data_IF_985987272438
#
_entry.id   IF_985987272438
#
_cell.length_a   1.000
_cell.length_b   1.000
_cell.length_c   1.000
_cell.angle_alpha   90.00
_cell.angle_beta   90.00
_cell.angle_gamma   90.00
#
_symmetry.space_group_name_H-M   'P 1'
#
loop_
_entity.id
_entity.type
_entity.pdbx_description
1 polymer ?
#
# COMPACT_ATOMS: atom_id res chain seq x y z
N UNK A 1 -13.57 -53.78 15.78
CA UNK A 1 -12.19 -53.34 15.54
C UNK A 1 -12.90 -51.53 15.41
N UNK A 2 -12.52 -50.97 16.52
CA UNK A 2 -12.96 -49.52 16.69
C UNK A 2 -12.29 -48.96 15.56
N UNK A 3 -12.44 -47.97 14.55
CA UNK A 3 -11.88 -46.51 14.17
C UNK A 3 -13.30 -45.39 14.07
N UNK A 4 -13.24 -44.36 15.29
CA UNK A 4 -13.97 -43.64 14.80
C UNK A 4 -13.07 -42.54 14.59
N UNK A 5 -13.12 -41.38 13.44
CA UNK A 5 -13.01 -40.20 13.01
C UNK A 5 -13.89 -39.27 13.28
N UNK A 6 -14.15 -38.83 14.30
CA UNK A 6 -14.54 -37.75 14.95
C UNK A 6 -14.02 -36.62 14.01
N UNK A 7 -14.62 -35.28 14.06
CA UNK A 7 -14.45 -33.86 14.52
C UNK A 7 -13.03 -33.45 13.68
N UNK A 8 -13.52 -32.97 12.25
CA UNK A 8 -13.24 -31.65 11.56
C UNK A 8 -13.18 -30.36 12.80
N UNK A 9 -11.51 -30.53 13.35
CA UNK A 9 -11.57 -29.43 14.09
C UNK A 9 -11.83 -27.94 13.02
N UNK A 10 -11.99 -27.31 13.01
CA UNK A 10 -12.12 -25.79 12.29
C UNK A 10 -11.29 -25.08 13.27
N UNK A 11 -9.97 -24.84 13.16
CA UNK A 11 -9.04 -23.68 12.80
C UNK A 11 -7.89 -23.68 12.53
N UNK A 12 -6.75 -22.54 12.03
CA UNK A 12 -6.17 -21.83 12.76
C UNK A 12 -6.23 -20.56 11.88
N UNK A 13 -7.36 -19.94 12.59
CA UNK A 13 -7.20 -18.17 12.35
C UNK A 13 -6.26 -17.56 13.66
N UNK A 14 -5.98 -18.41 14.33
CA UNK A 14 -5.54 -17.54 15.87
C UNK A 14 -4.01 -17.44 15.75
N UNK A 15 -3.05 -18.01 14.98
CA UNK A 15 -1.91 -17.60 14.52
C UNK A 15 -1.54 -17.27 13.07
N UNK A 16 -1.60 -15.86 13.01
CA UNK A 16 -0.94 -15.49 12.07
C UNK A 16 -0.90 -13.59 12.71
N UNK A 17 -1.74 -13.45 13.09
CA UNK A 17 -2.00 -12.35 14.15
C UNK A 17 -0.78 -11.74 14.98
N UNK A 18 -0.94 -12.65 15.81
CA UNK A 18 -0.41 -12.65 17.12
C UNK A 18 1.32 -12.81 16.96
N UNK A 19 1.69 -13.15 16.12
CA UNK A 19 3.27 -13.46 15.71
C UNK A 19 3.17 -11.71 14.82
N UNK A 20 2.71 -11.34 14.09
CA UNK A 20 2.98 -9.98 13.28
C UNK A 20 2.76 -9.58 15.27
N UNK A 21 1.82 -8.95 15.57
CA UNK A 21 1.65 -8.17 17.00
C UNK A 21 3.20 -8.58 18.05
N UNK A 22 3.64 -9.93 18.17
CA UNK A 22 4.86 -10.48 18.57
C UNK A 22 5.83 -9.58 17.95
N UNK A 23 6.19 -9.55 16.90
CA UNK A 23 7.12 -8.62 15.88
C UNK A 23 7.35 -6.80 16.45
N UNK A 24 5.82 -6.41 16.12
CA UNK A 24 5.08 -5.29 16.21
C UNK A 24 6.11 -4.53 18.18
N UNK A 25 5.30 -5.77 18.95
CA UNK A 25 5.84 -5.50 20.45
C UNK A 25 7.39 -5.71 20.93
N UNK A 26 8.10 -6.23 20.18
CA UNK A 26 9.70 -6.86 20.33
C UNK A 26 10.15 -5.69 20.54
N UNK A 27 11.36 -5.63 21.32
CA UNK A 27 12.22 -4.39 21.88
C UNK A 27 13.73 -4.51 21.04
N UNK A 28 13.72 -5.53 20.13
CA UNK A 28 15.07 -5.59 19.91
C UNK A 28 14.97 -6.86 18.51
N UNK A 29 15.57 -6.55 17.52
CA UNK A 29 15.43 -7.08 16.24
C UNK A 29 15.96 -8.74 16.73
N UNK A 30 16.93 -8.78 17.51
CA UNK A 30 17.22 -10.13 18.06
C UNK A 30 16.91 -10.68 17.99
N UNK A 31 14.80 -10.66 19.08
CA UNK A 31 13.94 -10.88 19.72
C UNK A 31 13.47 -11.64 18.39
N UNK A 32 13.02 -10.80 17.53
CA UNK A 32 12.14 -11.02 16.12
C UNK A 32 13.12 -11.98 15.50
N UNK A 33 14.36 -12.33 15.19
CA UNK A 33 15.06 -13.64 15.07
C UNK A 33 14.82 -14.83 15.66
N UNK A 34 14.95 -14.93 17.08
CA UNK A 34 14.69 -15.91 17.66
C UNK A 34 12.75 -16.25 18.06
N UNK A 35 12.27 -15.92 17.57
CA UNK A 35 10.68 -15.90 16.90
C UNK A 35 10.81 -17.36 16.38
N UNK A 36 10.62 -18.89 16.81
CA UNK A 36 10.62 -20.00 16.09
C UNK A 36 9.20 -20.40 15.72
N UNK A 37 9.23 -20.07 14.27
CA UNK A 37 8.12 -20.89 14.11
C UNK A 37 6.99 -19.84 13.62
N UNK A 38 6.23 -20.10 12.07
CA UNK A 38 5.05 -19.99 11.43
C UNK A 38 4.62 -18.23 10.82
N UNK A 39 5.65 -17.43 10.22
CA UNK A 39 4.99 -16.68 9.43
C UNK A 39 5.11 -17.68 7.74
N UNK A 40 4.37 -19.04 8.15
CA UNK A 40 5.15 -19.98 6.98
C UNK A 40 4.06 -20.03 5.89
N UNK A 41 3.22 -19.23 5.94
CA UNK A 41 1.92 -19.23 5.15
C UNK A 41 2.23 -18.07 4.11
N UNK A 42 2.41 -16.81 4.04
CA UNK A 42 2.38 -15.64 4.06
C UNK A 42 3.39 -14.89 3.05
N UNK A 43 4.46 -15.47 3.83
CA UNK A 43 5.39 -15.06 2.97
C UNK A 43 6.48 -16.12 2.20
N UNK A 44 6.82 -15.90 1.28
CA UNK A 44 8.01 -16.55 0.23
C UNK A 44 8.26 -17.41 1.21
N UNK A 45 8.98 -19.18 1.15
CA UNK A 45 9.54 -19.58 2.23
C UNK A 45 10.94 -19.50 2.70
N UNK A 46 11.87 -18.74 1.42
CA UNK A 46 13.20 -18.05 1.61
C UNK A 46 13.12 -16.90 2.80
N UNK A 47 12.01 -16.06 2.80
CA UNK A 47 12.13 -14.51 3.09
C UNK A 47 11.62 -14.57 4.37
N UNK A 48 10.87 -15.46 4.89
CA UNK A 48 9.97 -15.44 6.08
C UNK A 48 10.98 -14.39 7.39
N UNK A 49 12.30 -14.32 7.38
CA UNK A 49 13.16 -13.90 8.87
C UNK A 49 13.77 -12.50 8.57
N UNK A 50 13.42 -11.82 6.77
CA UNK A 50 13.83 -10.79 6.06
C UNK A 50 12.09 -9.65 6.35
N UNK A 51 11.05 -10.60 6.13
CA UNK A 51 9.68 -10.66 6.58
C UNK A 51 9.78 -10.29 8.19
N UNK A 52 9.97 -10.84 9.15
CA UNK A 52 10.11 -10.29 10.48
C UNK A 52 10.97 -9.08 10.82
N UNK A 53 12.00 -9.16 10.45
CA UNK A 53 12.65 -8.09 10.38
C UNK A 53 11.70 -6.20 9.76
N UNK A 54 11.53 -6.83 8.87
CA UNK A 54 10.86 -5.49 7.90
C UNK A 54 9.54 -4.93 8.87
N UNK A 55 8.74 -6.13 9.24
CA UNK A 55 7.67 -5.89 10.22
C UNK A 55 8.40 -4.90 11.54
N UNK A 56 9.07 -5.55 11.96
CA UNK A 56 9.61 -4.62 13.25
C UNK A 56 10.46 -3.23 12.85
N UNK A 57 10.79 -3.22 11.99
CA UNK A 57 11.62 -1.94 11.58
C UNK A 57 10.60 -1.18 11.03
N UNK A 58 9.50 -1.50 10.57
CA UNK A 58 8.30 -0.81 10.11
C UNK A 58 7.49 0.10 11.47
N UNK A 59 7.46 -1.13 12.92
CA UNK A 59 6.93 -0.44 13.60
C UNK A 59 7.39 0.57 14.48
N UNK A 60 9.03 0.07 14.60
CA UNK A 60 9.54 1.21 14.93
C UNK A 60 10.30 2.13 14.10
N UNK A 61 10.49 2.33 13.07
CA UNK A 61 10.89 3.71 12.20
C UNK A 61 10.34 4.67 13.09
N UNK A 62 11.42 5.87 13.02
CA UNK A 62 11.34 6.84 13.33
C UNK A 62 10.61 8.02 12.24
N UNK A 63 10.52 8.16 11.06
CA UNK A 63 9.83 8.42 10.21
C UNK A 63 8.65 8.06 8.85
N UNK A 64 8.11 8.66 8.57
CA UNK A 64 7.45 7.80 7.90
C UNK A 64 8.23 7.87 6.53
N UNK A 65 9.03 8.21 5.97
CA UNK A 65 9.60 7.99 4.72
C UNK A 65 10.62 6.65 5.19
N UNK A 66 10.79 6.34 6.50
CA UNK A 66 11.83 4.98 6.83
C UNK A 66 10.83 3.71 7.11
N UNK A 67 9.20 4.11 7.57
CA UNK A 67 8.04 3.19 7.22
C UNK A 67 8.10 3.09 5.76
N UNK A 68 7.63 3.81 5.44
CA UNK A 68 7.60 3.11 4.04
C UNK A 68 8.39 2.76 3.28
N UNK A 69 9.63 2.86 3.17
CA UNK A 69 10.93 1.74 2.79
C UNK A 69 10.82 0.55 3.38
N UNK A 70 10.50 0.19 4.67
CA UNK A 70 9.85 -1.10 5.34
C UNK A 70 8.80 -1.76 4.83
N UNK A 71 7.75 -1.25 4.77
CA UNK A 71 6.81 -1.70 4.18
C UNK A 71 6.86 -1.84 2.75
N UNK A 72 7.66 -1.36 1.84
CA UNK A 72 7.96 -1.31 0.39
C UNK A 72 8.73 -2.74 0.62
N UNK A 73 10.06 -2.76 0.98
CA UNK A 73 10.69 -4.25 1.67
C UNK A 73 9.53 -5.48 1.65
N UNK A 74 9.39 -4.88 2.40
CA UNK A 74 7.69 -6.16 3.00
C UNK A 74 7.02 -6.72 2.19
N UNK A 75 6.47 -5.96 1.18
CA UNK A 75 5.63 -6.22 0.40
C UNK A 75 6.51 -7.30 -0.79
N UNK A 76 7.55 -7.12 -1.03
CA UNK A 76 8.52 -8.00 -2.00
C UNK A 76 8.35 -9.24 -1.42
N UNK A 77 8.25 -9.70 -0.05
CA UNK A 77 8.80 -10.94 0.59
C UNK A 77 7.64 -11.69 0.89
N UNK A 78 6.45 -10.98 0.54
CA UNK A 78 5.14 -11.49 0.55
C UNK A 78 4.56 -12.70 -0.80
N UNK A 79 4.24 -13.99 -0.71
CA UNK A 79 3.80 -14.42 -1.42
C UNK A 79 2.53 -13.95 -2.32
N UNK A 80 2.23 -13.86 -3.64
CA UNK A 80 1.40 -13.04 -4.62
C UNK A 80 -0.04 -13.20 -4.06
N UNK A 81 -0.68 -14.26 -3.10
CA UNK A 81 -1.97 -14.60 -2.81
C UNK A 81 -2.23 -13.57 -1.68
N UNK A 82 -1.28 -12.70 -0.94
CA UNK A 82 -1.19 -12.15 0.28
C UNK A 82 -0.42 -10.69 0.15
N UNK A 83 -0.58 -9.96 -1.17
CA UNK A 83 0.08 -9.42 -1.50
C UNK A 83 -1.46 -8.20 -1.55
N UNK A 84 -2.54 -8.33 -1.22
CA UNK A 84 -3.88 -7.82 -0.64
C UNK A 84 -4.10 -7.72 0.64
N UNK A 85 -3.61 -8.18 1.11
CA UNK A 85 -3.48 -8.36 3.05
C UNK A 85 -2.51 -7.25 3.18
N UNK A 86 -1.59 -6.27 2.65
CA UNK A 86 -0.66 -5.62 3.03
C UNK A 86 -1.03 -4.10 1.85
N UNK A 87 -1.85 -3.25 2.80
CA UNK A 87 -2.41 -1.95 2.41
C UNK A 87 -1.76 -0.84 2.88
N UNK A 88 -1.39 0.39 2.53
CA UNK A 88 -1.90 1.15 3.12
C UNK A 88 -3.31 2.32 3.01
N UNK A 89 -3.51 1.95 4.17
CA UNK A 89 -5.20 2.87 4.74
C UNK A 89 -4.75 4.48 4.92
N UNK A 90 -5.50 5.11 3.93
CA UNK A 90 -5.16 6.63 3.88
C UNK A 90 -6.78 6.99 4.29
N UNK A 91 -7.22 7.97 5.20
CA UNK A 91 -8.25 8.40 5.54
C UNK A 91 -8.18 10.19 5.82
N UNK A 92 -9.36 10.65 5.59
CA UNK A 92 -9.43 11.74 5.55
C UNK A 92 -8.93 12.84 6.71
N UNK A 93 -9.50 11.53 7.51
CA UNK A 93 -9.94 12.11 9.65
C UNK A 93 -9.03 11.93 10.52
N UNK A 94 -8.05 10.80 9.56
CA UNK A 94 -6.92 9.72 10.71
C UNK A 94 -5.65 10.00 9.91
N UNK A 95 -4.43 9.48 11.00
CA UNK A 95 -3.59 9.39 10.42
C UNK A 95 -3.03 8.11 9.89
N UNK A 96 -2.74 8.07 8.44
CA UNK A 96 -2.71 6.90 7.90
C UNK A 96 -1.73 5.62 8.48
N UNK A 97 -2.45 4.41 8.14
CA UNK A 97 -2.19 3.00 8.81
C UNK A 97 -1.73 2.02 7.58
N UNK A 98 -0.44 1.74 7.80
CA UNK A 98 -0.02 0.74 7.06
C UNK A 98 -0.94 -0.95 8.07
N UNK A 99 -1.41 -1.60 7.03
CA UNK A 99 -2.08 -2.61 7.55
C UNK A 99 -1.73 -3.82 6.84
N UNK A 100 -1.35 -4.90 7.75
CA UNK A 100 -0.72 -6.36 7.60
C UNK A 100 -1.96 -7.15 7.82
N UNK A 101 -2.82 -7.96 6.56
CA UNK A 101 -4.21 -8.31 7.56
C UNK A 101 -4.65 -7.66 8.62
N UNK A 102 -4.88 -7.85 9.02
CA UNK A 102 -5.98 -7.07 10.13
C UNK A 102 -5.15 -6.56 11.42
N UNK A 103 -3.84 -6.36 11.09
CA UNK A 103 -3.30 -5.70 12.29
C UNK A 103 -2.33 -4.34 11.69
N UNK A 104 -3.24 -3.22 12.16
CA UNK A 104 -2.51 -1.57 11.92
C UNK A 104 -1.31 -0.77 12.71
N UNK A 105 -0.70 -0.50 11.71
CA UNK A 105 0.49 0.11 12.55
C UNK A 105 0.30 1.50 11.76
N UNK A 106 0.86 2.44 13.10
CA UNK A 106 0.14 3.71 12.61
C UNK A 106 1.52 4.54 12.19
N UNK A 107 1.22 5.77 10.82
CA UNK A 107 2.01 6.02 10.17
C UNK A 107 2.61 7.07 11.33
N UNK A 108 4.33 7.42 11.20
CA UNK A 108 5.03 8.13 11.91
C UNK A 108 4.17 9.57 11.41
N UNK A 109 3.82 10.67 12.19
CA UNK A 109 3.49 12.10 12.28
C UNK A 109 5.06 12.85 10.96
N UNK A 110 4.75 13.38 9.82
CA UNK A 110 5.49 14.12 9.48
C UNK A 110 6.35 14.70 10.44
N UNK A 111 7.85 15.02 10.86
CA UNK A 111 8.55 15.61 11.24
C UNK A 111 8.33 17.15 11.03
N UNK A 112 7.61 17.58 11.95
CA UNK A 112 8.16 18.97 11.93
C UNK A 112 8.98 20.23 11.41
N UNK A 113 10.11 19.78 10.91
CA UNK A 113 10.96 20.44 10.83
C UNK A 113 12.96 19.80 10.15
N UNK A 114 12.27 18.31 9.66
CA UNK A 114 12.99 17.47 8.99
C UNK A 114 12.89 18.08 7.72
N UNK A 115 14.54 17.82 6.83
CA UNK A 115 14.82 17.74 5.56
C UNK A 115 13.79 16.75 5.40
N UNK A 116 13.28 17.06 3.88
CA UNK A 116 12.31 15.65 3.77
C UNK A 116 13.35 14.64 3.76
N UNK A 117 13.70 13.58 4.04
CA UNK A 117 14.62 12.36 3.97
C UNK A 117 13.19 11.31 2.85
N UNK A 118 13.77 11.75 1.35
CA UNK A 118 12.70 11.70 0.33
C UNK A 118 13.71 10.10 0.24
N UNK A 119 13.10 9.08 0.38
CA UNK A 119 12.85 7.57 -0.04
C UNK A 119 12.99 7.57 -1.39
N UNK A 120 13.97 7.31 -2.33
CA UNK A 120 14.22 7.50 -4.05
C UNK A 120 13.39 5.89 -4.14
N UNK A 121 12.33 5.48 -4.82
CA UNK A 121 11.99 4.21 -5.06
C UNK A 121 12.10 4.67 -6.47
N UNK A 122 12.30 2.92 -7.22
CA UNK A 122 12.04 2.74 -8.50
C UNK A 122 10.97 2.64 -9.07
N UNK A 123 10.86 2.63 -10.24
CA UNK A 123 9.10 2.46 -11.08
C UNK A 123 8.79 1.43 -10.15
N UNK A 124 9.38 0.33 -10.01
CA UNK A 124 8.13 -1.02 -9.89
C UNK A 124 7.60 -1.39 -8.17
N UNK A 125 8.80 -0.30 -7.37
CA UNK A 125 8.12 -0.14 -5.78
C UNK A 125 7.33 1.06 -6.09
N UNK A 126 7.44 1.59 -6.56
CA UNK A 126 6.54 3.11 -6.72
C UNK A 126 4.94 2.73 -7.29
N UNK A 127 4.72 2.01 -8.07
CA UNK A 127 3.62 1.13 -8.74
C UNK A 127 3.14 0.21 -7.68
N UNK A 128 3.95 -0.78 -7.35
CA UNK A 128 3.45 -1.49 -5.87
C UNK A 128 2.80 -0.51 -4.79
N UNK A 129 3.67 0.06 -3.96
CA UNK A 129 3.13 1.18 -2.75
C UNK A 129 1.89 1.84 -3.94
N UNK A 130 1.75 2.24 -4.87
CA UNK A 130 0.70 2.57 -5.23
C UNK A 130 -0.72 2.17 -5.44
N UNK A 131 -0.11 0.76 -5.86
CA UNK A 131 -1.42 -0.65 -5.91
C UNK A 131 -1.99 -0.50 -4.72
N UNK A 132 -0.93 -0.50 -3.48
CA UNK A 132 -1.00 -0.45 -2.36
C UNK A 132 -2.08 0.29 -1.16
N UNK A 133 -2.30 1.58 -2.12
CA UNK A 133 -3.13 2.71 -1.49
C UNK A 133 -4.15 2.19 -1.07
N UNK A 134 -5.11 2.87 -0.26
CA UNK A 134 -6.85 3.23 -0.24
C UNK A 134 -6.64 4.31 0.72
N UNK A 135 -8.04 4.75 0.23
CA UNK A 135 -8.48 5.92 0.14
C UNK A 135 -10.09 5.59 0.59
N UNK A 136 -10.10 5.95 2.18
CA UNK A 136 -11.45 5.86 2.74
C UNK A 136 -11.97 4.08 2.20
N UNK A 137 -11.28 3.07 2.97
CA UNK A 137 -11.63 1.88 2.58
C UNK A 137 -11.24 1.20 1.07
N UNK A 138 -11.48 2.69 -0.10
CA UNK A 138 -11.22 1.99 -1.55
C UNK A 138 -9.97 2.02 -2.35
N UNK A 139 -9.83 0.98 -2.77
CA UNK A 139 -7.94 1.26 -3.51
C UNK A 139 -8.06 1.86 -4.38
N UNK A 140 -7.42 3.02 -4.46
CA UNK A 140 -7.03 4.22 -5.20
C UNK A 140 -6.68 4.21 -6.70
N UNK A 141 -5.91 3.10 -7.04
CA UNK A 141 -6.01 3.00 -8.61
C UNK A 141 -6.85 2.13 -9.29
N UNK A 142 -8.02 1.34 -8.50
CA UNK A 142 -9.04 0.43 -8.81
C UNK A 142 -9.99 1.29 -9.01
N UNK A 143 -10.29 2.50 -8.15
CA UNK A 143 -11.80 2.85 -7.87
C UNK A 143 -11.45 4.51 -7.94
N UNK A 144 -10.57 5.05 -8.30
CA UNK A 144 -10.25 6.34 -8.43
C UNK A 144 -11.41 7.47 -9.20
N UNK A 145 -11.43 6.64 -10.80
CA UNK A 145 -12.36 7.45 -11.65
C UNK A 145 -13.65 7.27 -11.00
N UNK A 146 -14.32 6.14 -9.90
CA UNK A 146 -15.38 5.81 -9.19
C UNK A 146 -15.78 7.28 -8.77
N UNK A 147 -14.70 7.01 -7.39
CA UNK A 147 -15.29 8.29 -6.07
C UNK A 147 -14.59 9.25 -6.08
N UNK A 148 -13.65 9.67 -7.01
CA UNK A 148 -13.20 11.49 -7.23
C UNK A 148 -14.38 11.79 -8.46
N UNK A 149 -14.98 10.99 -9.63
CA UNK A 149 -16.27 11.59 -10.46
C UNK A 149 -17.46 11.64 -10.26
N UNK A 150 -17.58 10.42 -8.58
CA UNK A 150 -19.18 9.89 -8.93
C UNK A 150 -19.94 10.81 -10.05
N UNK A 151 -21.72 10.54 -9.24
CA UNK A 151 -22.31 10.45 -10.86
C UNK A 151 -22.71 11.88 -11.76
N UNK A 152 -21.64 12.76 -12.37
CA UNK A 152 -21.48 13.66 -13.01
C UNK A 152 -22.31 13.41 -14.46
N UNK A 153 -23.44 14.02 -14.90
CA UNK A 153 -24.21 14.45 -16.03
C UNK A 153 -23.47 14.84 -17.11
N UNK A 154 -22.80 14.39 -18.33
CA UNK A 154 -22.19 15.08 -19.05
C UNK A 154 -20.11 14.84 -18.83
N UNK A 155 -20.25 13.36 -19.28
CA UNK A 155 -18.82 12.37 -19.54
C UNK A 155 -17.85 13.09 -20.53
N UNK A 156 -17.02 14.59 -20.55
CA UNK A 156 -16.22 14.78 -21.22
C UNK A 156 -14.71 14.73 -20.88
N UNK A 157 -13.63 14.69 -21.59
CA UNK A 157 -12.65 13.98 -20.80
C UNK A 157 -12.57 15.52 -19.86
N UNK A 158 -12.30 16.43 -19.91
CA UNK A 158 -11.90 17.81 -19.36
C UNK A 158 -12.51 17.57 -17.88
N UNK A 159 -14.19 17.38 -17.93
CA UNK A 159 -14.89 17.91 -17.06
C UNK A 159 -14.51 16.89 -15.89
N UNK A 160 -14.28 15.26 -16.80
CA UNK A 160 -13.91 14.08 -15.21
C UNK A 160 -12.69 14.43 -15.01
N UNK A 161 -11.36 14.98 -15.68
CA UNK A 161 -10.25 15.58 -15.16
C UNK A 161 -10.10 16.62 -14.05
N UNK A 162 -10.97 17.84 -14.28
CA UNK A 162 -11.53 18.91 -13.42
C UNK A 162 -12.05 18.33 -12.84
N UNK A 163 -12.84 17.47 -12.65
CA UNK A 163 -13.52 16.29 -11.17
C UNK A 163 -12.69 15.85 -10.35
N UNK A 164 -11.76 14.82 -10.78
CA UNK A 164 -10.33 14.99 -10.37
C UNK A 164 -9.41 15.70 -9.54
N UNK A 165 -9.44 16.30 -10.28
CA UNK A 165 -8.27 17.41 -9.70
C UNK A 165 -8.99 18.08 -8.73
N UNK A 166 -10.51 18.29 -8.40
CA UNK A 166 -10.93 18.89 -7.11
C UNK A 166 -10.84 17.89 -6.21
N UNK A 167 -11.54 16.43 -6.70
CA UNK A 167 -11.08 15.63 -5.62
C UNK A 167 -10.06 15.86 -4.82
N UNK A 168 -8.68 15.38 -5.12
CA UNK A 168 -6.99 15.77 -4.97
C UNK A 168 -7.13 17.11 -3.88
N UNK A 169 -7.50 18.01 -4.43
CA UNK A 169 -7.81 19.33 -3.42
C UNK A 169 -8.26 19.27 -2.20
N UNK A 170 -9.72 18.38 -2.16
CA UNK A 170 -10.18 18.32 -1.23
C UNK A 170 -9.92 16.70 0.02
N UNK A 171 -8.53 16.03 -0.57
CA UNK A 171 -8.08 14.77 -0.21
C UNK A 171 -6.80 15.34 0.16
N UNK A 172 -6.22 15.84 1.18
CA UNK A 172 -4.61 16.63 1.14
C UNK A 172 -4.09 15.09 1.45
N UNK A 173 -4.62 14.51 2.24
CA UNK A 173 -4.04 13.29 3.42
C UNK A 173 -3.24 12.17 2.18
N UNK A 174 -4.53 11.80 0.85
CA UNK A 174 -3.96 11.02 -0.27
C UNK A 174 -2.84 11.81 -1.31
N UNK A 175 -3.14 13.29 -0.99
CA UNK A 175 -2.32 13.75 -2.28
C UNK A 175 -0.88 13.96 -1.36
N UNK A 176 -0.25 13.94 -0.07
CA UNK A 176 1.11 13.95 0.86
C UNK A 176 1.24 12.11 0.54
N UNK A 177 0.35 11.53 1.15
CA UNK A 177 0.79 9.80 0.31
C UNK A 177 1.90 9.23 -0.74
N UNK A 178 0.62 10.22 -1.88
CA UNK A 178 1.30 10.64 -3.29
C UNK A 178 2.69 11.14 -3.20
N UNK A 179 3.10 12.56 -2.97
CA UNK A 179 4.03 13.03 -3.05
C UNK A 179 5.17 11.83 -1.82
N UNK A 180 4.92 11.27 -1.13
CA UNK A 180 5.54 10.35 -0.31
C UNK A 180 6.62 9.34 -1.04
N UNK A 181 5.55 8.51 -1.86
CA UNK A 181 6.15 7.31 -2.73
C UNK A 181 6.66 7.96 -3.49
N UNK A 182 7.18 9.52 -4.35
CA UNK A 182 8.04 9.71 -5.38
C UNK A 182 7.23 10.03 -6.18
N UNK A 183 6.26 10.01 -6.56
CA UNK A 183 5.77 9.84 -8.06
C UNK A 183 6.45 10.51 -8.93
N UNK A 184 6.80 10.17 -10.20
CA UNK A 184 7.29 10.90 -11.28
C UNK A 184 7.04 12.41 -11.80
N UNK A 185 7.32 13.38 -11.92
CA UNK A 185 6.86 14.77 -11.68
C UNK A 185 7.17 15.31 -13.43
N UNK A 186 7.77 14.43 -13.57
CA UNK A 186 8.52 14.44 -15.64
C UNK A 186 7.35 13.49 -16.54
N UNK A 187 7.84 13.45 -17.98
CA UNK A 187 6.78 12.89 -19.08
C UNK A 187 7.15 11.23 -18.29
N UNK A 188 8.03 10.33 -17.56
CA UNK A 188 8.14 9.37 -17.36
C UNK A 188 6.58 8.61 -16.17
N UNK A 189 5.83 9.87 -16.05
CA UNK A 189 4.46 9.39 -15.46
C UNK A 189 3.73 8.46 -16.40
N UNK A 190 4.26 8.12 -17.37
CA UNK A 190 3.33 7.61 -18.52
C UNK A 190 3.70 6.00 -18.75
N UNK A 191 5.04 5.55 -17.49
CA UNK A 191 5.44 4.25 -17.26
C UNK A 191 4.63 3.41 -16.04
N UNK A 192 4.01 4.96 -15.19
CA UNK A 192 3.34 3.42 -14.40
C UNK A 192 2.20 3.48 -15.07
N UNK A 193 1.62 3.07 -16.10
CA UNK A 193 0.58 2.94 -16.68
C UNK A 193 0.67 1.26 -17.08
N UNK A 194 1.48 0.99 -17.57
CA UNK A 194 1.86 -0.26 -17.92
C UNK A 194 2.15 -1.32 -17.22
N UNK A 195 2.82 -0.30 -16.14
CA UNK A 195 3.59 -1.15 -14.78
C UNK A 195 2.50 -1.37 -14.03
N UNK A 196 1.62 -0.66 -13.33
CA UNK A 196 0.01 -0.90 -12.74
C UNK A 196 -0.88 -1.80 -13.55
N UNK A 197 -1.22 -1.70 -14.88
CA UNK A 197 -2.01 -2.74 -15.45
C UNK A 197 -1.15 -3.96 -15.48
N UNK A 198 0.37 -4.30 -15.72
CA UNK A 198 0.59 -5.46 -15.43
C UNK A 198 0.52 -5.83 -13.93
N UNK A 199 0.88 -5.27 -12.62
CA UNK A 199 0.61 -5.55 -11.54
C UNK A 199 -0.78 -5.87 -10.68
N UNK A 200 -1.75 -5.29 -11.37
CA UNK A 200 -3.03 -5.50 -11.33
C UNK A 200 -3.44 -6.58 -12.05
N UNK A 201 -3.13 -7.33 -13.25
CA UNK A 201 -3.52 -8.11 -14.45
C UNK A 201 -2.95 -9.76 -13.34
N UNK A 202 -1.12 -9.54 -12.81
CA UNK A 202 -1.15 -10.58 -12.29
C UNK A 202 -1.76 -11.14 -10.79
N UNK A 203 -2.30 -9.70 -10.00
CA UNK A 203 -2.89 -10.35 -9.07
C UNK A 203 -4.32 -10.62 -9.21
N UNK A 204 -5.33 -10.76 -10.29
CA UNK A 204 -6.70 -10.46 -10.18
C UNK A 204 -6.91 -11.40 -11.48
N UNK A 205 -5.68 -11.35 -12.37
CA UNK A 205 -6.33 -12.25 -13.89
C UNK A 205 -7.42 -11.06 -14.42
N UNK A 206 -7.97 -10.07 -14.26
CA UNK A 206 -9.02 -8.98 -14.85
C UNK A 206 -8.00 -8.11 -15.63
N UNK A 207 -8.29 -8.25 -17.53
CA UNK A 207 -7.81 -7.59 -18.46
C UNK A 207 -8.59 -5.91 -18.07
N UNK A 208 -9.61 -5.73 -17.63
CA UNK A 208 -10.71 -4.85 -17.90
C UNK A 208 -10.30 -4.36 -16.48
N UNK A 209 -10.15 -4.94 -15.12
CA UNK A 209 -9.70 -4.01 -13.97
C UNK A 209 -8.31 -3.60 -14.03
N UNK A 210 -7.52 -4.49 -14.80
CA UNK A 210 -5.80 -3.69 -15.22
C UNK A 210 -5.94 -2.32 -15.83
N UNK A 211 -6.69 -2.69 -17.09
CA UNK A 211 -6.46 -1.38 -17.67
C UNK A 211 -7.33 -0.23 -17.34
N UNK A 212 -8.14 -0.25 -16.32
CA UNK A 212 -8.75 0.73 -15.46
C UNK A 212 -7.57 1.24 -14.83
N UNK A 213 -7.28 0.07 -13.92
CA UNK A 213 -5.94 0.73 -12.89
C UNK A 213 -4.74 1.15 -13.59
N UNK A 214 -4.48 0.99 -14.42
CA UNK A 214 -3.11 1.22 -15.38
C UNK A 214 -3.53 2.90 -15.80
N UNK A 215 -5.16 3.03 -16.15
CA UNK A 215 -5.73 4.22 -16.49
C UNK A 215 -5.65 5.81 -15.49
N UNK A 216 -5.89 4.87 -14.21
CA UNK A 216 -6.07 5.54 -12.70
C UNK A 216 -4.63 6.17 -12.35
N UNK A 217 -4.10 5.49 -12.50
CA UNK A 217 -2.81 5.40 -11.80
C UNK A 217 -2.04 6.90 -12.64
N UNK A 218 -2.35 6.62 -14.29
CA UNK A 218 -1.39 8.08 -15.11
C UNK A 218 -2.41 8.92 -14.69
N UNK A 219 -3.51 9.11 -14.62
CA UNK A 219 -4.40 10.15 -13.91
C UNK A 219 -3.57 10.93 -12.70
N UNK A 220 -3.43 9.90 -11.77
CA UNK A 220 -3.18 10.10 -10.42
C UNK A 220 -2.33 11.21 -10.35
N UNK A 221 -1.04 10.82 -11.12
CA UNK A 221 0.75 10.64 -11.52
C UNK A 221 0.30 12.14 -11.59
N UNK A 222 -0.37 12.12 -12.98
CA UNK A 222 -0.41 13.89 -13.63
C UNK A 222 -0.92 14.58 -12.43
N UNK A 223 -1.94 14.88 -11.85
CA UNK A 223 -2.79 15.50 -10.93
C UNK A 223 -1.68 15.98 -9.88
N UNK A 224 -0.91 14.94 -9.43
CA UNK A 224 -0.30 15.05 -8.18
C UNK A 224 0.96 15.62 -8.62
N UNK A 225 1.50 15.95 -9.88
CA UNK A 225 2.49 16.81 -10.37
C UNK A 225 2.07 18.24 -10.69
N UNK A 226 1.05 18.24 -11.29
CA UNK A 226 0.58 19.68 -11.39
C UNK A 226 0.12 20.87 -10.26
N UNK A 227 0.15 19.89 -9.04
CA UNK A 227 -0.23 20.67 -7.62
C UNK A 227 1.38 21.63 -7.16
N UNK A 228 2.44 21.03 -7.62
CA UNK A 228 3.43 21.79 -7.36
C UNK A 228 4.00 22.75 -8.09
N UNK A 229 2.90 23.13 -9.34
CA UNK A 229 3.39 24.61 -10.37
C UNK A 229 2.45 25.79 -9.86
N UNK A 230 1.80 25.08 -8.75
CA UNK A 230 0.91 26.02 -8.10
C UNK A 230 1.58 27.23 -7.34
N UNK A 231 2.32 26.79 -6.38
CA UNK A 231 2.91 27.59 -5.04
C UNK A 231 3.80 28.92 -5.63
N UNK A 232 2.83 30.15 -5.64
CA UNK A 232 3.85 31.41 -5.81
C UNK A 232 5.49 31.34 -5.22
#
# INVERSE_FOLDING_TARGET
MNIRLLSGTSCPRSIRENDIRTCIAARREKEVLSLCGKLADCFRWSNKEAAKVAIFRLAHASTAAQQLSFFSELKQYVAHGWQNSLTWQIRSDNPPIFRIGEVGIECCAPPENAAADHFVFDLEDTCRLLCSMHYDGDNVVSEFHRFAVKTMSGRTADAVLAAQERFLDEAPNLLSAMKLIGLPQDHSYREIGPTVERIIYEATGNVDAAARAGHNAVNLTFLASMGDSKTP
#
